data_IF_640391422884
#
_entry.id   IF_640391422884
#
_cell.length_a   1.000
_cell.length_b   1.000
_cell.length_c   1.000
_cell.angle_alpha   90.00
_cell.angle_beta   90.00
_cell.angle_gamma   90.00
#
_symmetry.space_group_name_H-M   'P 1'
#
loop_
_entity.id
_entity.type
_entity.pdbx_description
1 polymer ?
#
# COMPACT_ATOMS: atom_id res chain seq x y z
N UNK A 1 8.13 63.30 -10.19
CA UNK A 1 9.54 62.38 -9.33
C UNK A 1 9.02 61.91 -8.30
N UNK A 2 8.77 60.34 -7.92
CA UNK A 2 9.21 59.53 -7.93
C UNK A 2 7.97 58.29 -7.92
N UNK A 3 7.87 57.49 -8.86
CA UNK A 3 6.22 56.22 -8.79
C UNK A 3 7.09 55.19 -8.01
N UNK A 4 6.79 54.89 -7.17
CA UNK A 4 7.43 53.42 -6.08
C UNK A 4 6.18 52.12 -5.93
N UNK A 5 5.87 51.22 -6.78
CA UNK A 5 5.67 50.23 -7.31
C UNK A 5 6.38 49.25 -6.16
N UNK A 6 6.26 48.66 -5.35
CA UNK A 6 6.80 47.26 -5.28
C UNK A 6 5.68 46.91 -3.90
N UNK A 7 5.04 45.47 -3.66
CA UNK A 7 5.01 44.13 -4.66
C UNK A 7 4.36 43.30 -3.34
N UNK A 8 3.23 43.26 -4.67
CA UNK A 8 1.98 42.14 -3.98
C UNK A 8 2.82 40.53 -3.88
N UNK A 9 3.33 39.99 -2.60
CA UNK A 9 3.63 39.42 -1.87
C UNK A 9 2.75 37.93 -1.94
N UNK A 10 1.92 37.08 -3.15
CA UNK A 10 1.41 35.97 -3.23
C UNK A 10 2.05 34.41 -3.01
N UNK A 11 1.89 34.53 -1.77
CA UNK A 11 2.33 32.83 -0.92
C UNK A 11 1.61 32.34 -2.22
N UNK A 12 2.01 31.42 -3.19
CA UNK A 12 1.96 30.58 -3.63
C UNK A 12 1.91 29.54 -2.72
N UNK A 13 0.80 28.95 -2.17
CA UNK A 13 0.59 27.77 -1.19
C UNK A 13 0.80 27.17 -2.76
N UNK A 14 1.81 26.28 -2.79
CA UNK A 14 2.29 25.03 -3.85
C UNK A 14 1.16 23.62 -3.13
N UNK A 15 0.08 23.53 -3.29
CA UNK A 15 -0.34 21.80 -2.82
C UNK A 15 0.37 21.44 -3.26
N UNK A 16 1.11 20.58 -2.06
CA UNK A 16 1.57 19.18 -2.91
C UNK A 16 0.65 18.47 -3.22
N UNK A 17 -0.05 18.14 -4.08
CA UNK A 17 -1.06 16.73 -4.67
C UNK A 17 0.24 16.17 -4.80
N UNK A 18 -0.24 15.21 -4.01
CA UNK A 18 0.66 13.88 -4.08
C UNK A 18 0.03 13.30 -5.25
N UNK A 19 0.86 13.23 -6.55
CA UNK A 19 0.13 12.54 -7.48
C UNK A 19 0.99 11.06 -7.39
N UNK A 20 0.31 10.23 -6.00
CA UNK A 20 0.23 8.84 -6.04
C UNK A 20 0.08 7.89 -7.77
N UNK A 21 1.39 8.17 -8.53
CA UNK A 21 1.81 7.62 -9.70
C UNK A 21 1.12 6.23 -9.85
N UNK A 22 -0.58 6.23 -10.18
CA UNK A 22 -0.49 4.25 -10.53
C UNK A 22 0.22 3.94 -11.43
N UNK A 23 1.10 2.95 -11.17
CA UNK A 23 1.50 1.82 -11.92
C UNK A 23 0.47 1.22 -12.13
N UNK A 24 0.07 1.06 -13.67
CA UNK A 24 -0.44 -0.44 -14.10
C UNK A 24 -2.05 -0.27 -13.61
N UNK A 25 -2.63 1.02 -13.56
CA UNK A 25 -4.00 1.05 -13.28
C UNK A 25 -4.81 0.96 -11.57
N UNK A 26 -3.49 0.60 -10.85
CA UNK A 26 -3.99 0.59 -9.29
C UNK A 26 -3.68 1.68 -8.26
N UNK A 27 -4.23 2.29 -7.98
CA UNK A 27 -3.96 2.96 -7.11
C UNK A 27 -4.47 2.69 -5.43
N UNK A 28 -3.12 2.84 -4.37
CA UNK A 28 -3.58 2.68 -2.89
C UNK A 28 -4.29 4.13 -2.45
N UNK A 29 -5.13 3.87 -1.40
CA UNK A 29 -5.65 4.66 -0.30
C UNK A 29 -4.61 5.14 0.74
N UNK A 30 -4.51 5.96 1.27
CA UNK A 30 -4.11 6.34 2.53
C UNK A 30 -4.26 5.38 3.18
N UNK A 31 -2.87 4.95 4.27
CA UNK A 31 -2.66 3.60 4.91
C UNK A 31 -2.50 2.46 4.49
N UNK A 32 -2.85 2.43 2.65
CA UNK A 32 -2.35 0.84 2.28
C UNK A 32 -3.32 -0.23 2.27
N UNK A 33 -4.09 0.02 2.87
CA UNK A 33 -5.31 -1.42 3.34
C UNK A 33 -6.15 -1.87 2.12
N UNK A 34 -6.61 -0.93 1.56
CA UNK A 34 -7.16 -0.63 0.40
C UNK A 34 -6.68 0.10 -1.21
N UNK A 35 -7.04 -0.50 -2.04
CA UNK A 35 -6.82 0.13 -3.17
C UNK A 35 -8.13 -0.30 -3.89
N UNK A 36 -7.85 0.84 -4.94
CA UNK A 36 -8.75 0.96 -6.46
C UNK A 36 -8.25 0.11 -7.56
N UNK A 37 -8.72 -0.54 -8.24
CA UNK A 37 -8.40 -1.59 -9.40
C UNK A 37 -9.30 -1.81 -10.23
N UNK A 38 -9.55 -1.60 -11.47
CA UNK A 38 -10.51 -2.22 -12.82
C UNK A 38 -12.09 -1.58 -11.89
N UNK A 39 -11.95 -0.34 -11.87
CA UNK A 39 -13.14 0.36 -11.26
C UNK A 39 -14.29 0.04 -10.20
N UNK A 40 -13.38 -0.67 -9.22
CA UNK A 40 -13.86 -1.55 -7.83
C UNK A 40 -12.53 -1.56 -6.64
N UNK A 41 -13.01 -1.08 -5.60
CA UNK A 41 -12.36 -1.03 -4.50
C UNK A 41 -12.11 -2.36 -3.62
N UNK A 42 -10.71 -2.70 -3.27
CA UNK A 42 -10.62 -3.92 -2.70
C UNK A 42 -9.73 -3.96 -1.42
N UNK A 43 -9.70 -4.71 -0.65
CA UNK A 43 -8.78 -4.90 0.31
C UNK A 43 -7.75 -6.26 0.60
N UNK A 44 -6.67 -6.04 1.52
CA UNK A 44 -6.05 -7.13 1.33
C UNK A 44 -6.68 -7.59 2.71
N UNK A 45 -6.37 -8.99 2.58
CA UNK A 45 -7.16 -10.01 3.83
C UNK A 45 -5.79 -10.15 4.85
N UNK A 46 -6.04 -10.84 5.85
CA UNK A 46 -5.23 -11.53 6.93
C UNK A 46 -4.52 -12.95 6.48
N UNK A 47 -6.23 -13.26 5.73
CA UNK A 47 -5.79 -14.99 4.80
C UNK A 47 -4.68 -14.53 3.65
N UNK A 48 -3.69 -15.69 4.30
CA UNK A 48 -2.10 -16.04 3.33
C UNK A 48 -2.83 -16.95 2.06
N UNK A 49 -2.27 -16.73 1.35
CA UNK A 49 -2.10 -17.00 0.21
C UNK A 49 -0.68 -18.36 0.27
N UNK A 50 -1.22 -19.68 -0.48
CA UNK A 50 0.17 -20.37 -0.56
C UNK A 50 0.59 -20.11 -2.00
N UNK A 51 2.20 -20.08 -1.90
CA UNK A 51 2.79 -19.86 -3.29
C UNK A 51 2.80 -21.02 -4.03
N UNK A 52 2.08 -21.86 -4.02
CA UNK A 52 2.62 -22.95 -5.41
C UNK A 52 0.32 -23.00 -5.78
N UNK A 53 -0.13 -22.26 -4.91
CA UNK A 53 -1.50 -21.86 -5.69
C UNK A 53 -1.21 -20.62 -6.38
N UNK A 54 -0.28 -19.56 -7.21
CA UNK A 54 0.21 -18.56 -7.40
C UNK A 54 -0.06 -19.00 -9.31
N UNK A 55 -0.85 -18.56 -10.15
CA UNK A 55 -0.59 -18.66 -11.40
C UNK A 55 0.08 -18.10 -12.27
N UNK A 56 0.15 -16.74 -11.94
CA UNK A 56 0.84 -15.54 -12.84
C UNK A 56 0.74 -14.31 -12.14
N UNK A 57 0.96 -13.19 -12.51
CA UNK A 57 1.27 -11.56 -12.45
C UNK A 57 0.17 -11.11 -13.32
N UNK A 58 -1.19 -10.66 -12.46
CA UNK A 58 -2.13 -9.86 -12.83
C UNK A 58 -1.30 -8.01 -13.06
N UNK A 59 -0.91 -7.49 -12.24
CA UNK A 59 -0.60 -6.30 -12.33
C UNK A 59 0.84 -6.29 -11.79
N UNK A 60 1.87 -5.28 -12.36
CA UNK A 60 3.30 -5.51 -11.83
C UNK A 60 3.34 -3.79 -10.85
N UNK A 61 3.61 -3.99 -10.06
CA UNK A 61 4.22 -2.86 -8.92
C UNK A 61 5.06 -3.37 -7.91
N UNK A 62 5.70 -2.08 -7.51
CA UNK A 62 6.02 -2.08 -6.00
C UNK A 62 6.15 -0.89 -5.36
N UNK A 63 5.68 -1.11 -3.38
CA UNK A 63 5.38 -0.13 -2.89
C UNK A 63 5.62 -0.17 -1.70
N UNK A 64 6.12 0.79 -1.20
CA UNK A 64 6.96 0.48 0.10
C UNK A 64 6.39 1.64 1.48
N UNK A 65 4.84 1.05 1.68
CA UNK A 65 4.46 2.27 2.69
C UNK A 65 5.12 2.06 4.14
N UNK A 66 5.37 3.32 4.48
CA UNK A 66 5.73 2.97 6.35
C UNK A 66 4.88 3.53 6.95
N UNK A 67 5.00 2.19 7.97
CA UNK A 67 3.99 1.74 8.62
C UNK A 67 4.10 2.13 10.10
N UNK A 68 5.08 2.59 10.37
CA UNK A 68 6.02 3.01 12.10
C UNK A 68 6.82 3.65 11.26
N UNK A 69 7.22 4.96 12.26
CA UNK A 69 8.46 5.70 12.38
C UNK A 69 8.89 5.97 13.82
N UNK A 70 9.90 5.37 14.24
CA UNK A 70 10.40 5.56 15.53
C UNK A 70 11.99 6.27 15.66
N UNK A 71 11.72 7.60 16.02
CA UNK A 71 12.59 8.82 16.07
C UNK A 71 13.01 9.10 14.23
N UNK A 72 14.33 8.13 13.90
CA UNK A 72 14.64 8.65 12.65
C UNK A 72 14.28 7.48 11.74
N UNK A 73 13.95 5.71 12.71
CA UNK A 73 13.85 4.94 11.41
C UNK A 73 12.53 4.81 11.43
N UNK A 74 12.05 4.71 9.60
CA UNK A 74 11.24 4.13 9.23
C UNK A 74 11.09 2.55 9.19
N UNK A 75 10.21 2.04 9.80
CA UNK A 75 9.54 0.64 9.45
C UNK A 75 8.19 0.79 8.06
N UNK A 76 8.79 0.26 7.41
CA UNK A 76 8.16 -0.42 6.14
C UNK A 76 7.45 -1.71 5.82
N UNK A 77 6.25 -2.08 5.13
CA UNK A 77 6.09 -3.01 4.76
C UNK A 77 6.20 -3.23 3.10
N UNK A 78 6.59 -4.24 2.14
CA UNK A 78 6.74 -4.19 0.81
C UNK A 78 5.32 -5.25 0.27
N UNK A 79 4.90 -4.34 -0.75
CA UNK A 79 3.71 -4.56 -1.19
C UNK A 79 3.94 -4.72 -2.48
N UNK A 80 4.17 -5.72 -3.17
CA UNK A 80 4.28 -6.05 -4.64
C UNK A 80 3.49 -7.05 -5.15
N UNK A 81 3.09 -6.40 -6.57
CA UNK A 81 2.29 -7.13 -7.95
C UNK A 81 1.05 -7.52 -7.15
N UNK A 82 0.27 -7.78 -8.26
CA UNK A 82 -0.99 -8.48 -8.13
C UNK A 82 -0.88 -9.57 -8.81
N UNK A 83 -2.02 -11.00 -8.27
CA UNK A 83 -1.29 -12.10 -8.97
C UNK A 83 -2.73 -12.86 -9.09
N UNK A 84 -2.79 -14.29 -9.81
CA UNK A 84 -4.04 -14.64 -9.99
C UNK A 84 -3.85 -15.93 -9.43
N UNK A 85 -4.31 -16.55 -8.47
CA UNK A 85 -4.77 -18.00 -7.66
C UNK A 85 -5.34 -18.88 -8.90
N UNK A 86 -4.94 -20.15 -8.23
CA UNK A 86 -5.36 -21.49 -9.34
C UNK A 86 -6.99 -21.31 -9.12
N UNK A 87 -7.21 -20.68 -8.15
CA UNK A 87 -9.21 -20.26 -7.83
C UNK A 87 -9.68 -19.07 -8.63
N UNK A 88 -8.93 -18.87 -9.21
CA UNK A 88 -8.88 -17.03 -10.02
C UNK A 88 -9.39 -16.21 -9.36
N UNK A 89 -8.58 -16.33 -7.81
CA UNK A 89 -8.69 -15.46 -7.13
C UNK A 89 -8.07 -14.05 -7.43
N UNK A 90 -7.80 -13.02 -6.38
CA UNK A 90 -6.95 -11.84 -6.50
C UNK A 90 -5.89 -12.23 -5.11
N UNK A 91 -4.55 -12.57 -5.33
CA UNK A 91 -3.37 -12.40 -4.44
C UNK A 91 -2.90 -10.81 -4.39
N UNK A 92 -2.09 -10.35 -3.20
CA UNK A 92 -0.96 -9.42 -3.20
C UNK A 92 0.09 -9.67 -2.62
N UNK A 93 1.48 -9.47 -2.73
CA UNK A 93 2.54 -10.27 -2.01
C UNK A 93 2.62 -8.71 -1.30
N UNK A 94 2.66 -9.55 -0.09
CA UNK A 94 2.99 -8.72 1.52
C UNK A 94 4.39 -8.98 2.04
N UNK A 95 5.60 -8.52 2.62
CA UNK A 95 6.59 -8.69 2.68
C UNK A 95 6.99 -9.96 1.50
N UNK A 96 7.24 -11.42 2.60
CA UNK A 96 7.93 -12.64 1.74
C UNK A 96 6.51 -13.44 1.25
N UNK A 97 5.57 -13.18 1.82
CA UNK A 97 4.09 -13.75 1.88
C UNK A 97 3.39 -13.38 0.64
N UNK A 98 1.91 -14.18 0.50
CA UNK A 98 0.93 -13.63 -0.23
C UNK A 98 -0.32 -13.83 0.42
N UNK A 99 -1.20 -12.37 0.41
CA UNK A 99 -2.47 -12.42 0.63
C UNK A 99 -3.51 -12.39 0.04
N UNK A 100 -4.96 -12.72 0.34
CA UNK A 100 -5.63 -12.89 -0.40
C UNK A 100 -6.36 -11.75 -0.40
N UNK A 101 -6.87 -11.25 -1.54
CA UNK A 101 -7.42 -9.69 -2.10
C UNK A 101 -9.16 -10.29 -2.37
N UNK A 102 -9.79 -8.76 -1.42
CA UNK A 102 -11.46 -9.19 -1.74
C UNK A 102 -12.01 -7.59 -1.88
N UNK A 103 -13.26 -7.79 -1.95
CA UNK A 103 -13.76 -6.64 -2.51
C UNK A 103 -13.97 -5.98 -1.10
N UNK A 104 -13.64 -4.82 -1.01
CA UNK A 104 -13.64 -3.93 0.25
C UNK A 104 -15.08 -4.35 1.05
N UNK A 105 -16.06 -3.74 0.54
CA UNK A 105 -17.27 -4.05 1.00
C UNK A 105 -17.69 -5.37 1.93
N UNK A 106 -16.70 -6.59 1.58
CA UNK A 106 -17.33 -7.95 1.47
C UNK A 106 -16.06 -8.27 2.81
N UNK A 107 -15.25 -7.54 3.28
CA UNK A 107 -14.70 -7.41 4.47
C UNK A 107 -14.58 -6.78 5.44
N UNK A 108 -14.86 -6.86 6.81
CA UNK A 108 -14.57 -5.97 8.17
C UNK A 108 -13.21 -6.00 8.14
N UNK A 109 -13.28 -4.80 8.45
CA UNK A 109 -11.84 -3.87 9.18
C UNK A 109 -10.81 -4.82 9.78
N UNK A 110 -11.87 -5.30 11.02
CA UNK A 110 -11.04 -6.77 11.58
C UNK A 110 -10.59 -7.67 10.75
N UNK A 111 -10.82 -7.89 9.60
CA UNK A 111 -10.61 -9.30 8.46
C UNK A 111 -9.43 -8.85 7.67
N UNK A 112 -8.97 -7.45 7.54
CA UNK A 112 -8.04 -6.68 7.00
C UNK A 112 -6.25 -7.47 7.34
N UNK A 113 -5.29 -7.15 6.77
CA UNK A 113 -4.30 -7.26 7.39
C UNK A 113 -3.57 -5.94 8.61
N UNK A 114 -3.41 -6.39 9.24
CA UNK A 114 -2.67 -5.82 9.98
C UNK A 114 -1.10 -5.24 9.89
N UNK A 115 -0.70 -4.66 9.26
CA UNK A 115 0.42 -4.41 8.70
C UNK A 115 2.22 -4.18 9.92
N UNK A 116 1.29 -3.41 10.98
CA UNK A 116 1.92 -3.02 11.74
C UNK A 116 2.76 -4.30 13.04
N UNK A 117 1.33 -5.59 13.46
CA UNK A 117 1.07 -6.37 14.08
C UNK A 117 2.30 -7.34 13.21
N UNK A 118 2.45 -7.43 11.78
CA UNK A 118 3.34 -8.10 11.08
C UNK A 118 4.31 -7.73 10.85
N UNK A 119 4.90 -6.37 11.36
CA UNK A 119 6.31 -6.60 11.77
C UNK A 119 7.08 -6.45 12.99
N UNK A 120 5.94 -6.34 13.67
CA UNK A 120 6.51 -6.53 14.58
C UNK A 120 6.66 -8.07 15.08
N UNK A 121 6.02 -8.99 14.46
CA UNK A 121 6.31 -10.55 14.72
C UNK A 121 7.90 -10.88 13.83
N UNK A 122 7.66 -10.23 12.50
CA UNK A 122 9.00 -10.43 12.02
C UNK A 122 10.31 -9.85 12.91
N UNK A 123 10.40 -8.83 13.97
CA UNK A 123 11.43 -8.07 14.67
C UNK A 123 11.88 -9.43 15.52
N UNK A 124 10.98 -10.14 16.60
CA UNK A 124 11.13 -11.03 17.84
C UNK A 124 11.47 -12.16 16.83
N UNK A 125 11.07 -12.50 15.57
CA UNK A 125 11.57 -13.67 15.13
C UNK A 125 13.18 -13.76 14.36
N UNK A 126 13.90 -12.10 14.56
CA UNK A 126 15.22 -12.11 14.72
C UNK A 126 15.84 -11.75 16.15
N UNK A 127 15.15 -11.55 16.51
CA UNK A 127 15.99 -11.42 18.17
C UNK A 127 15.84 -12.77 18.99
N UNK A 128 15.20 -13.50 19.04
CA UNK A 128 15.52 -15.40 18.97
C UNK A 128 16.42 -16.16 18.23
N UNK A 129 17.32 -15.70 16.83
CA UNK A 129 18.24 -16.60 16.27
C UNK A 129 19.27 -15.73 16.55
#
# INVERSE_FOLDING_TARGET
MKKNVFALLVLGCMTLTACSSSSAGLSFDEGYQTFHYKGKDYAVSKQEVAEDSIQGTEVQFMEWPVVKEEGAVKKTVSLNNLYVTTSKELAIGVQDGYNKVVLEDNIAESDRIDYQALLDTVDLSKENN
#
